data_IF_753392623456
#
_entry.id   IF_753392623456
#
_cell.length_a   1.000
_cell.length_b   1.000
_cell.length_c   1.000
_cell.angle_alpha   90.00
_cell.angle_beta   90.00
_cell.angle_gamma   90.00
#
_symmetry.space_group_name_H-M   'P 1'
#
loop_
_entity.id
_entity.type
_entity.pdbx_description
1 polymer ?
#
# COMPACT_ATOMS: atom_id res chain seq x y z
N UNK A 1 47.84 2.60 0.56
CA UNK A 1 47.71 3.73 1.68
C UNK A 1 45.88 3.24 2.13
N UNK A 2 46.19 3.07 3.65
CA UNK A 2 44.48 3.17 4.68
C UNK A 2 44.12 4.22 4.51
N UNK A 3 43.41 4.63 4.11
CA UNK A 3 42.28 5.85 4.21
C UNK A 3 41.47 5.36 5.26
N UNK A 4 41.60 7.03 6.07
CA UNK A 4 40.80 6.45 7.57
C UNK A 4 39.02 6.52 6.45
N UNK A 5 38.49 5.37 7.63
CA UNK A 5 36.66 5.78 6.91
C UNK A 5 36.31 6.47 6.64
N UNK A 6 35.46 6.97 5.53
CA UNK A 6 34.61 8.24 5.32
C UNK A 6 33.95 8.47 6.60
N UNK A 7 34.13 10.05 7.09
CA UNK A 7 33.57 10.53 8.08
C UNK A 7 31.99 10.54 7.93
N UNK A 8 31.24 9.72 9.11
CA UNK A 8 29.81 9.52 8.91
C UNK A 8 29.07 10.51 9.15
N UNK A 9 28.66 11.08 8.05
CA UNK A 9 27.79 12.07 7.63
C UNK A 9 26.46 11.83 8.50
N UNK A 10 26.00 10.57 8.43
CA UNK A 10 24.66 10.87 9.50
C UNK A 10 24.49 10.66 10.84
N UNK A 11 25.78 10.83 11.68
CA UNK A 11 26.13 11.21 12.92
C UNK A 11 25.69 13.29 13.30
N UNK A 12 26.26 13.92 12.27
CA UNK A 12 26.43 15.09 12.14
C UNK A 12 25.29 15.75 11.43
N UNK A 13 23.69 14.82 10.90
CA UNK A 13 22.63 15.28 10.88
C UNK A 13 21.89 16.86 12.18
N UNK A 14 21.43 17.44 11.69
CA UNK A 14 20.79 18.30 12.72
C UNK A 14 19.59 19.03 12.93
N UNK A 15 18.98 17.96 11.53
CA UNK A 15 17.54 17.69 11.53
C UNK A 15 16.72 16.41 11.67
N UNK A 16 17.50 15.42 12.84
CA UNK A 16 16.83 14.71 13.88
C UNK A 16 15.34 14.60 14.18
N UNK A 17 14.34 13.82 13.82
CA UNK A 17 12.92 13.86 14.27
C UNK A 17 12.38 15.37 13.37
N UNK A 18 12.83 16.43 12.96
CA UNK A 18 12.38 17.14 12.12
C UNK A 18 10.91 16.88 11.26
N UNK A 19 9.70 17.26 11.75
CA UNK A 19 8.81 16.88 10.49
C UNK A 19 8.89 17.70 9.34
N UNK A 20 8.69 16.65 7.89
CA UNK A 20 8.91 16.61 6.47
C UNK A 20 7.50 17.06 5.93
N UNK A 21 6.74 16.01 6.19
CA UNK A 21 5.02 16.23 5.52
C UNK A 21 4.15 15.99 7.07
N UNK A 22 3.39 16.47 6.58
CA UNK A 22 1.89 16.22 7.54
C UNK A 22 0.45 15.76 7.01
N UNK A 23 -0.19 14.91 7.05
CA UNK A 23 -1.41 14.72 7.17
C UNK A 23 -2.47 14.74 8.27
N UNK A 24 -3.59 15.76 8.36
CA UNK A 24 -4.65 16.04 9.42
C UNK A 24 -3.83 16.45 10.45
N UNK A 25 -2.83 17.59 10.70
CA UNK A 25 -2.58 18.57 11.30
C UNK A 25 -2.87 18.71 12.14
N UNK A 26 -4.58 19.28 11.95
CA UNK A 26 -5.81 19.99 13.26
C UNK A 26 -5.54 18.64 14.47
N UNK A 27 -5.63 17.31 14.33
CA UNK A 27 -5.90 16.55 15.08
C UNK A 27 -4.64 16.22 15.73
N UNK A 28 -3.29 17.16 16.06
CA UNK A 28 -2.38 17.54 17.29
C UNK A 28 -2.98 17.67 18.18
N UNK A 29 -4.10 18.43 18.39
CA UNK A 29 -4.53 18.91 19.98
C UNK A 29 -5.67 18.21 20.59
N UNK A 30 -6.41 16.98 19.74
CA UNK A 30 -6.91 15.87 20.03
C UNK A 30 -5.57 14.62 20.80
N UNK A 31 -5.01 14.37 19.97
CA UNK A 31 -3.49 13.65 20.28
C UNK A 31 -2.74 14.24 21.70
N UNK A 32 -2.53 15.09 21.59
CA UNK A 32 -2.17 15.62 22.90
C UNK A 32 -3.12 16.12 23.59
N UNK A 33 -4.19 15.93 23.84
CA UNK A 33 -5.41 15.67 24.91
C UNK A 33 -5.60 14.34 25.73
N UNK A 34 -4.51 13.32 25.32
CA UNK A 34 -4.66 12.12 25.27
C UNK A 34 -3.89 11.53 26.29
N UNK A 35 -4.42 11.07 26.99
CA UNK A 35 -2.95 10.08 27.93
C UNK A 35 -2.55 9.16 27.26
N UNK A 36 -1.62 9.07 26.27
CA UNK A 36 -0.46 8.25 25.69
C UNK A 36 0.80 7.43 26.11
N UNK A 37 0.79 8.01 28.03
CA UNK A 37 1.86 7.14 28.82
C UNK A 37 1.19 6.28 29.52
N UNK A 38 0.03 6.33 30.03
CA UNK A 38 -0.53 5.49 30.91
C UNK A 38 -0.37 4.34 30.29
N UNK A 39 0.40 2.97 31.21
CA UNK A 39 1.05 1.75 30.25
C UNK A 39 0.18 0.86 30.70
N UNK A 40 0.10 0.56 29.37
CA UNK A 40 -0.91 -0.32 29.02
C UNK A 40 -0.17 -2.11 28.98
N UNK A 41 -0.65 -2.82 29.97
CA UNK A 41 -0.41 -3.95 29.96
C UNK A 41 -0.72 -5.36 29.70
N UNK A 42 -1.50 -4.80 28.96
CA UNK A 42 -1.98 -6.28 27.20
C UNK A 42 -1.61 -5.50 26.04
N UNK A 43 -1.40 -6.88 25.10
CA UNK A 43 -1.91 -6.51 23.61
C UNK A 43 -2.96 -6.38 22.95
N UNK A 44 -3.23 -4.83 23.02
CA UNK A 44 -4.36 -4.14 22.67
C UNK A 44 -5.03 -4.06 21.40
N UNK A 45 -3.76 -4.24 20.09
CA UNK A 45 -4.13 -4.52 18.82
C UNK A 45 -4.25 -5.71 18.28
N UNK A 46 -4.99 -6.30 17.18
CA UNK A 46 -4.43 -7.71 16.86
C UNK A 46 -4.24 -7.25 14.90
N UNK A 47 -3.38 -8.30 14.69
CA UNK A 47 -2.77 -7.73 13.18
C UNK A 47 -2.96 -8.92 12.36
N UNK A 48 -3.91 -9.13 11.72
CA UNK A 48 -4.47 -10.52 10.66
C UNK A 48 -3.86 -9.89 9.13
N UNK A 49 -3.59 -10.74 8.50
CA UNK A 49 -4.02 -10.90 7.10
C UNK A 49 -5.06 -11.03 6.36
N UNK A 50 -6.09 -10.18 5.69
CA UNK A 50 -7.45 -10.44 5.15
C UNK A 50 -7.58 -11.10 3.85
N UNK A 51 -6.42 -11.53 3.42
CA UNK A 51 -6.60 -12.65 1.68
C UNK A 51 -5.62 -13.72 2.02
N UNK A 52 -5.95 -14.34 3.39
CA UNK A 52 -4.65 -15.87 3.36
C UNK A 52 -4.70 -17.16 2.29
N UNK A 53 -5.90 -16.80 1.64
CA UNK A 53 -6.12 -17.70 0.32
C UNK A 53 -5.42 -16.91 -0.87
N UNK A 54 -5.21 -15.56 -0.84
CA UNK A 54 -4.33 -14.76 -1.73
C UNK A 54 -2.67 -14.36 -1.47
N UNK A 55 -2.83 -15.03 -0.35
CA UNK A 55 -1.20 -14.54 0.39
C UNK A 55 -0.28 -15.88 -0.05
N UNK A 56 0.94 -16.09 -0.37
CA UNK A 56 1.98 -17.22 -1.00
C UNK A 56 2.65 -18.05 0.23
N UNK A 57 2.11 -19.31 0.47
CA UNK A 57 2.58 -19.80 1.25
C UNK A 57 4.34 -19.75 1.34
N UNK A 58 4.99 -20.39 2.52
CA UNK A 58 6.12 -20.71 2.31
C UNK A 58 6.80 -21.21 1.61
N UNK A 59 7.78 -21.21 0.61
CA UNK A 59 8.86 -22.65 -0.11
C UNK A 59 7.74 -22.53 -1.10
N UNK A 60 7.01 -21.37 -1.89
CA UNK A 60 5.86 -21.41 -3.14
C UNK A 60 6.95 -21.42 -4.61
N UNK A 61 6.78 -22.74 -4.91
CA UNK A 61 7.36 -22.63 -6.72
C UNK A 61 7.61 -21.78 -7.34
N UNK A 62 8.38 -21.10 -7.76
CA UNK A 62 8.67 -20.03 -8.96
C UNK A 62 9.49 -20.49 -9.73
N UNK A 63 10.33 -19.47 -10.44
CA UNK A 63 11.35 -20.09 -11.52
C UNK A 63 10.47 -20.37 -13.23
N UNK A 64 9.56 -21.04 -13.19
CA UNK A 64 9.25 -21.15 -14.67
C UNK A 64 7.57 -21.04 -14.40
N UNK A 65 6.97 -20.46 -15.42
CA UNK A 65 5.77 -20.31 -15.60
C UNK A 65 5.62 -20.29 -17.71
N UNK A 66 4.97 -21.12 -17.71
CA UNK A 66 4.32 -21.13 -19.20
C UNK A 66 3.50 -19.95 -19.71
N UNK A 67 4.08 -19.66 -20.97
CA UNK A 67 3.47 -18.40 -21.62
C UNK A 67 1.88 -18.56 -21.96
N UNK A 68 1.57 -19.80 -21.80
CA UNK A 68 -0.20 -20.04 -22.38
C UNK A 68 -0.53 -19.67 -20.30
N UNK A 69 -0.31 -20.23 -19.62
CA UNK A 69 -0.86 -19.72 -18.04
C UNK A 69 -0.13 -18.12 -17.85
N UNK A 70 0.75 -17.31 -18.43
CA UNK A 70 0.73 -16.02 -18.27
C UNK A 70 -0.26 -15.40 -19.20
N UNK A 71 -0.72 -16.29 -20.15
CA UNK A 71 -1.50 -15.55 -21.37
C UNK A 71 -3.50 -15.86 -20.62
N UNK A 72 -3.20 -17.20 -20.13
CA UNK A 72 -4.45 -16.93 -18.92
C UNK A 72 -5.03 -16.06 -17.93
N UNK A 73 -3.69 -15.85 -17.05
CA UNK A 73 -4.12 -14.80 -16.18
C UNK A 73 -4.43 -13.29 -16.34
N UNK A 74 -3.79 -13.16 -17.60
CA UNK A 74 -4.23 -11.82 -18.54
C UNK A 74 -5.49 -11.67 -18.95
N UNK A 75 -6.15 -12.77 -19.61
CA UNK A 75 -7.16 -12.42 -20.06
C UNK A 75 -8.65 -13.31 -18.76
N UNK A 76 -8.06 -13.44 -17.66
CA UNK A 76 -9.14 -13.40 -16.33
C UNK A 76 -9.29 -12.57 -16.44
N UNK A 77 -8.32 -11.60 -16.03
CA UNK A 77 -8.31 -10.14 -15.37
C UNK A 77 -9.40 -8.79 -16.31
N UNK A 78 -9.16 -9.18 -17.80
CA UNK A 78 -10.22 -8.60 -18.14
C UNK A 78 -11.53 -9.24 -18.14
N UNK A 79 -11.63 -10.74 -18.44
CA UNK A 79 -13.10 -10.95 -18.15
C UNK A 79 -13.64 -10.87 -16.71
N UNK A 80 -13.16 -11.00 -15.87
CA UNK A 80 -13.33 -9.83 -14.27
C UNK A 80 -13.89 -8.61 -14.21
N UNK A 81 -12.89 -7.71 -15.27
CA UNK A 81 -13.25 -6.09 -15.62
C UNK A 81 -14.83 -6.21 -16.38
N UNK A 82 -14.70 -7.18 -17.34
CA UNK A 82 -15.94 -7.21 -18.46
C UNK A 82 -17.08 -7.15 -17.91
N UNK A 83 -17.50 -8.20 -16.51
CA UNK A 83 -18.46 -8.55 -15.72
C UNK A 83 -18.42 -7.48 -14.85
N UNK A 84 -17.93 -6.75 -14.32
CA UNK A 84 -17.67 -5.71 -13.12
C UNK A 84 -18.45 -4.90 -13.87
N UNK A 85 -17.67 -4.39 -15.12
CA UNK A 85 -18.65 -2.91 -15.72
C UNK A 85 -20.06 -3.23 -16.42
N UNK A 86 -20.86 -4.54 -16.94
CA UNK A 86 -21.83 -5.03 -17.04
C UNK A 86 -22.60 -4.88 -15.86
N UNK A 87 -22.33 -5.17 -14.57
CA UNK A 87 -23.15 -4.98 -13.55
C UNK A 87 -22.97 -2.98 -12.98
N UNK A 88 -21.51 -2.86 -13.00
CA UNK A 88 -21.59 -1.27 -12.51
C UNK A 88 -22.44 -0.06 -13.71
N UNK A 89 -22.45 -0.58 -14.77
CA UNK A 89 -23.47 0.25 -15.99
C UNK A 89 -24.68 -0.44 -16.20
N UNK A 90 -24.75 -1.17 -15.83
CA UNK A 90 -26.32 -2.18 -16.18
C UNK A 90 -26.21 -2.41 -17.55
N UNK A 91 -25.42 -2.78 -18.56
CA UNK A 91 -25.23 -3.10 -19.58
C UNK A 91 -25.50 -4.20 -20.08
N UNK A 92 -26.47 -5.04 -21.05
CA UNK A 92 -26.87 -6.46 -21.50
C UNK A 92 -25.75 -6.67 -22.18
N UNK A 93 -25.05 -6.70 -22.63
CA UNK A 93 -23.78 -6.56 -23.33
C UNK A 93 -22.79 -5.33 -23.92
N UNK A 94 -21.13 -5.97 -24.01
CA UNK A 94 -20.37 -4.92 -24.11
C UNK A 94 -20.01 -5.70 -25.88
N UNK A 95 -19.41 -4.66 -26.67
CA UNK A 95 -18.68 -5.02 -28.09
C UNK A 95 -17.72 -5.32 -28.13
N UNK A 96 -17.44 -6.62 -28.53
CA UNK A 96 -16.05 -7.16 -28.81
C UNK A 96 -14.78 -5.79 -29.65
N UNK A 97 -13.81 -5.90 -28.86
CA UNK A 97 -12.56 -4.92 -29.47
C UNK A 97 -11.97 -5.51 -31.24
N UNK A 98 -12.35 -4.73 -32.02
CA UNK A 98 -12.14 -5.08 -33.46
C UNK A 98 -13.31 -5.53 -34.34
N UNK A 99 -14.32 -5.57 -33.51
CA UNK A 99 -15.91 -5.75 -34.68
C UNK A 99 -16.05 -4.05 -34.82
N UNK A 100 -16.54 -3.27 -35.75
CA UNK A 100 -16.87 -2.14 -36.22
C UNK A 100 -17.86 -2.17 -35.83
N UNK A 101 -18.58 -0.83 -35.80
CA UNK A 101 -19.91 -0.13 -35.71
C UNK A 101 -19.27 1.36 -35.63
N UNK A 102 -20.87 2.14 -36.66
CA UNK A 102 -21.08 3.17 -36.92
C UNK A 102 -21.70 3.74 -35.59
N UNK A 103 -22.29 3.04 -34.68
CA UNK A 103 -23.15 3.73 -33.52
C UNK A 103 -21.81 3.63 -32.04
N UNK A 104 -22.46 4.51 -31.09
CA UNK A 104 -21.37 4.25 -29.86
C UNK A 104 -21.86 3.09 -29.32
N UNK A 105 -20.46 2.50 -28.88
CA UNK A 105 -20.64 1.35 -28.46
C UNK A 105 -19.50 1.37 -27.28
N UNK A 106 -19.80 0.46 -26.33
CA UNK A 106 -18.94 0.17 -25.32
C UNK A 106 -17.83 -0.86 -24.99
N UNK A 107 -16.89 -0.80 -25.12
CA UNK A 107 -15.79 -1.74 -25.20
C UNK A 107 -14.88 -1.67 -23.93
N UNK A 108 -14.03 -3.03 -23.24
CA UNK A 108 -13.46 -3.34 -22.42
C UNK A 108 -11.77 -3.73 -23.07
N UNK A 109 -11.37 -3.79 -22.15
CA UNK A 109 -9.52 -4.22 -22.99
C UNK A 109 -8.61 -3.03 -22.09
N UNK A 110 -7.60 -3.51 -22.17
CA UNK A 110 -6.19 -3.20 -21.96
C UNK A 110 -5.63 -2.35 -22.65
N UNK A 111 -4.93 -1.22 -22.14
CA UNK A 111 -4.06 -0.13 -22.76
C UNK A 111 -3.05 -1.02 -23.21
N UNK A 112 -2.00 -0.80 -24.62
CA UNK A 112 -1.08 -1.57 -25.06
C UNK A 112 -0.41 -0.27 -25.67
N UNK A 113 0.79 -0.17 -26.38
CA UNK A 113 1.53 0.40 -26.99
C UNK A 113 1.74 0.22 -28.51
N UNK A 114 1.61 0.40 -29.28
CA UNK A 114 1.82 0.29 -30.74
C UNK A 114 3.33 -0.24 -30.79
N UNK A 115 3.87 0.95 -30.42
CA UNK A 115 5.56 1.05 -30.91
C UNK A 115 6.28 0.12 -29.99
N UNK A 116 7.13 -0.58 -30.88
CA UNK A 116 8.40 -1.36 -30.73
C UNK A 116 9.31 -1.46 -29.98
N UNK A 117 9.78 -0.04 -30.14
CA UNK A 117 10.22 0.93 -29.09
C UNK A 117 9.87 2.31 -28.59
N UNK A 118 9.95 2.75 -27.52
CA UNK A 118 9.64 4.26 -27.41
C UNK A 118 8.67 4.06 -25.67
N UNK A 119 8.01 5.52 -25.31
CA UNK A 119 6.69 5.77 -24.33
C UNK A 119 6.05 5.92 -24.58
N UNK A 120 4.96 4.93 -23.88
CA UNK A 120 3.07 5.64 -24.06
C UNK A 120 2.84 6.65 -24.55
N UNK A 121 1.99 7.12 -25.84
CA UNK A 121 1.58 8.54 -25.86
C UNK A 121 0.65 8.47 -26.34
N UNK A 122 -0.64 8.80 -26.92
CA UNK A 122 -2.11 9.45 -27.10
C UNK A 122 -1.73 8.56 -28.44
N UNK A 123 -0.95 8.85 -29.57
CA UNK A 123 -1.07 8.46 -31.16
C UNK A 123 -0.95 7.16 -31.22
N UNK A 124 -0.20 6.40 -30.30
CA UNK A 124 0.27 5.17 -30.25
C UNK A 124 -0.77 3.80 -28.98
N UNK A 125 -1.22 4.52 -28.74
CA UNK A 125 -2.49 4.01 -27.68
C UNK A 125 -3.42 3.11 -27.83
N UNK A 126 -2.90 1.88 -28.00
CA UNK A 126 -4.27 0.82 -28.42
C UNK A 126 -5.00 0.14 -27.45
N UNK A 127 -5.99 -0.10 -27.86
CA UNK A 127 -6.94 -1.16 -26.62
C UNK A 127 -6.97 -2.64 -27.40
N UNK A 128 -6.20 -3.79 -26.25
CA UNK A 128 -6.31 -5.04 -26.81
C UNK A 128 -7.80 -5.87 -25.74
N UNK A 129 -8.88 -6.74 -25.99
CA UNK A 129 -9.85 -7.23 -25.87
C UNK A 129 -9.45 -8.61 -25.40
N UNK A 130 -10.59 -9.30 -24.96
CA UNK A 130 -10.10 -10.20 -24.41
C UNK A 130 -10.37 -11.36 -25.67
N UNK A 131 -9.10 -12.62 -25.11
CA UNK A 131 -9.53 -13.67 -26.25
C UNK A 131 -11.12 -14.38 -26.30
N UNK A 132 -11.61 -14.31 -24.98
CA UNK A 132 -13.09 -14.78 -24.92
C UNK A 132 -13.76 -14.44 -25.88
N UNK A 133 -13.66 -13.08 -26.27
CA UNK A 133 -14.90 -12.09 -26.51
C UNK A 133 -14.20 -11.89 -28.52
N UNK A 134 -13.01 -11.67 -28.24
CA UNK A 134 -12.50 -11.29 -29.70
C UNK A 134 -11.02 -11.53 -29.94
N UNK A 135 -10.34 -12.86 -29.51
CA UNK A 135 -9.29 -13.64 -29.86
C UNK A 135 -8.28 -12.43 -29.55
N UNK A 136 -8.52 -11.35 -28.42
CA UNK A 136 -6.70 -10.89 -28.36
C UNK A 136 -6.95 -9.85 -29.86
N UNK A 137 -7.84 -9.40 -30.43
CA UNK A 137 -8.27 -8.05 -31.39
C UNK A 137 -7.41 -6.84 -30.51
N UNK A 138 -6.72 -5.99 -31.49
CA UNK A 138 -5.90 -4.92 -30.72
C UNK A 138 -6.57 -3.95 -32.26
N UNK A 139 -6.61 -2.80 -30.99
CA UNK A 139 -7.30 -1.27 -32.02
C UNK A 139 -6.98 0.11 -31.92
N UNK A 140 -6.57 1.01 -32.71
CA UNK A 140 -5.81 2.12 -32.19
C UNK A 140 -6.96 2.91 -31.88
N UNK A 141 -6.84 3.88 -30.40
CA UNK A 141 -7.51 4.64 -29.85
C UNK A 141 -7.24 6.04 -30.68
N UNK A 142 -8.21 6.59 -31.50
CA UNK A 142 -8.60 8.53 -31.33
C UNK A 142 -8.89 8.62 -29.92
N UNK A 143 -7.89 9.38 -29.13
CA UNK A 143 -8.16 10.42 -27.70
C UNK A 143 -8.31 11.82 -28.10
N UNK A 144 -8.20 12.22 -29.48
CA UNK A 144 -8.30 13.86 -29.35
C UNK A 144 -10.08 14.35 -28.89
N UNK A 145 -10.85 13.60 -28.64
CA UNK A 145 -12.57 14.13 -27.81
C UNK A 145 -12.26 13.80 -26.31
N UNK A 146 -11.07 13.26 -25.87
CA UNK A 146 -11.34 13.16 -24.42
C UNK A 146 -9.95 14.08 -23.93
N UNK A 147 -10.55 15.51 -22.90
CA UNK A 147 -9.57 16.60 -22.88
C UNK A 147 -9.15 16.15 -21.08
N UNK A 148 -9.31 15.13 -20.56
CA UNK A 148 -8.84 14.92 -19.51
C UNK A 148 -8.70 13.01 -19.21
N UNK A 149 -7.69 12.22 -19.55
CA UNK A 149 -7.40 10.73 -19.08
C UNK A 149 -6.24 10.27 -18.58
N UNK A 150 -5.72 9.53 -17.87
CA UNK A 150 -4.82 8.80 -17.80
C UNK A 150 -4.98 7.15 -17.89
N UNK A 151 -3.67 6.97 -18.63
CA UNK A 151 -3.68 5.82 -19.10
C UNK A 151 -2.23 5.10 -18.95
N UNK A 152 -2.10 3.90 -19.11
CA UNK A 152 -0.44 3.62 -19.05
C UNK A 152 -0.08 2.07 -19.28
N UNK A 153 0.89 1.67 -19.51
CA UNK A 153 0.48 -0.15 -20.54
C UNK A 153 0.32 -1.05 -19.05
N UNK A 154 -1.13 -1.65 -19.64
CA UNK A 154 -1.32 -2.37 -18.98
C UNK A 154 -2.89 -2.28 -18.08
N UNK A 155 -2.66 -0.95 -17.86
CA UNK A 155 -4.26 -0.65 -17.48
C UNK A 155 -5.20 -1.04 -18.45
N UNK A 156 -5.92 -1.92 -17.62
CA UNK A 156 -7.66 -2.15 -18.02
C UNK A 156 -8.74 -0.82 -17.81
N UNK A 157 -9.42 -0.83 -18.98
CA UNK A 157 -10.14 0.54 -18.90
C UNK A 157 -11.53 -0.19 -19.59
N UNK A 158 -12.39 0.64 -19.72
CA UNK A 158 -13.79 0.39 -20.18
C UNK A 158 -13.74 2.02 -20.95
N UNK A 159 -14.31 1.86 -22.03
CA UNK A 159 -14.18 2.62 -22.94
C UNK A 159 -15.74 2.96 -23.66
N UNK A 160 -16.59 4.23 -24.13
CA UNK A 160 -17.40 4.72 -25.19
C UNK A 160 -16.62 5.27 -26.40
N UNK A 161 -16.90 4.53 -26.84
CA UNK A 161 -16.43 5.55 -28.75
C UNK A 161 -17.41 4.78 -29.57
N UNK A 162 -16.78 5.44 -30.75
CA UNK A 162 -17.10 4.85 -32.04
C UNK A 162 -16.18 4.36 -33.04
N UNK A 163 -16.26 3.29 -33.68
CA UNK A 163 -15.19 2.18 -34.34
C UNK A 163 -15.76 1.80 -35.80
N UNK A 164 -16.02 2.81 -36.77
CA UNK A 164 -16.70 3.26 -37.85
C UNK A 164 -16.47 1.76 -39.06
N UNK A 165 -15.32 1.22 -38.73
CA UNK A 165 -14.32 0.51 -39.70
C UNK A 165 -12.49 0.32 -39.27
N UNK A 166 -12.44 -0.94 -40.06
CA UNK A 166 -11.34 -1.32 -39.31
C UNK A 166 -9.82 -0.60 -40.15
N UNK A 167 -9.74 0.68 -40.88
CA UNK A 167 -8.78 1.51 -41.03
C UNK A 167 -8.53 2.80 -40.42
N UNK A 168 -9.89 3.04 -39.94
CA UNK A 168 -9.59 4.84 -38.75
C UNK A 168 -9.57 3.63 -37.28
N UNK A 169 -8.57 4.62 -36.12
CA UNK A 169 -8.57 4.41 -34.81
C UNK A 169 -10.48 4.34 -34.21
N UNK A 170 -10.39 4.08 -33.40
CA UNK A 170 -11.86 4.28 -32.90
C UNK A 170 -11.89 5.60 -32.10
N UNK A 171 -12.41 6.22 -32.01
CA UNK A 171 -13.00 7.30 -31.54
C UNK A 171 -13.40 7.68 -30.21
N UNK A 172 -12.54 7.87 -29.30
CA UNK A 172 -12.91 8.09 -27.68
C UNK A 172 -13.62 8.89 -27.38
N UNK A 173 -15.15 8.71 -27.07
CA UNK A 173 -15.85 9.62 -26.61
C UNK A 173 -15.73 10.26 -24.76
N UNK A 174 -15.64 9.08 -24.17
CA UNK A 174 -15.59 9.04 -22.81
C UNK A 174 -14.70 7.73 -22.31
N UNK A 175 -14.19 7.79 -20.79
CA UNK A 175 -13.50 6.75 -20.27
C UNK A 175 -14.64 6.39 -19.29
N UNK A 176 -15.46 5.38 -18.86
CA UNK A 176 -15.99 4.91 -17.89
C UNK A 176 -15.57 4.06 -16.66
N UNK A 177 -15.53 5.53 -15.77
CA UNK A 177 -14.60 5.15 -14.01
C UNK A 177 -15.76 4.10 -13.21
N UNK A 178 -15.21 3.30 -13.45
CA UNK A 178 -15.60 1.76 -12.21
C UNK A 178 -14.89 1.72 -10.93
N UNK A 179 -16.27 2.70 -10.05
CA UNK A 179 -15.50 2.62 -8.61
C UNK A 179 -15.81 0.87 -8.03
N UNK A 180 -14.85 0.47 -8.12
CA UNK A 180 -14.37 -0.92 -7.63
C UNK A 180 -15.05 -1.59 -6.30
N UNK A 181 -16.20 -1.52 -6.25
CA UNK A 181 -17.02 -2.00 -4.89
C UNK A 181 -16.52 -3.83 -4.24
N UNK A 182 -15.76 -3.86 -4.81
CA UNK A 182 -14.95 -5.13 -3.67
C UNK A 182 -15.71 -4.65 -1.97
N UNK A 183 -16.74 -5.74 -2.03
CA UNK A 183 -16.99 -6.18 -0.78
C UNK A 183 -16.09 -7.31 0.02
N UNK A 184 -15.66 -6.58 1.03
CA UNK A 184 -14.76 -7.45 2.23
C UNK A 184 -15.92 -8.20 2.83
N UNK A 185 -15.69 -9.32 2.34
CA UNK A 185 -16.56 -10.38 2.61
C UNK A 185 -16.68 -10.48 4.17
N UNK A 186 -18.10 -10.08 4.80
CA UNK A 186 -18.51 -9.40 5.92
C UNK A 186 -17.67 -10.36 7.26
N UNK A 187 -16.17 -9.38 7.67
CA UNK A 187 -15.36 -9.92 8.78
C UNK A 187 -15.66 -10.21 9.66
N UNK A 188 -16.69 -11.08 10.02
CA UNK A 188 -17.56 -11.39 10.94
C UNK A 188 -16.66 -12.11 12.17
N UNK A 189 -15.41 -12.10 11.97
CA UNK A 189 -14.74 -13.22 13.12
C UNK A 189 -13.22 -12.97 13.28
N UNK A 190 -12.91 -11.21 13.16
CA UNK A 190 -12.02 -10.55 13.62
C UNK A 190 -12.00 -9.58 15.03
N UNK A 191 -10.82 -9.70 15.46
CA UNK A 191 -10.70 -8.74 16.89
C UNK A 191 -10.18 -7.65 16.48
N UNK A 192 -10.05 -6.62 16.88
CA UNK A 192 -9.22 -5.34 16.81
C UNK A 192 -8.28 -5.12 15.73
N UNK A 193 -8.98 -5.11 14.44
CA UNK A 193 -8.25 -5.26 13.61
C UNK A 193 -8.37 -3.43 12.77
N UNK A 194 -7.24 -3.26 12.99
CA UNK A 194 -6.41 -2.15 12.42
C UNK A 194 -5.98 -3.21 11.08
N UNK A 195 -7.40 -2.65 9.70
CA UNK A 195 -7.00 -3.01 8.76
C UNK A 195 -6.30 -2.23 7.66
N UNK A 196 -5.05 -2.65 7.53
CA UNK A 196 -4.16 -1.35 7.06
C UNK A 196 -4.36 -1.75 6.09
N UNK A 197 -4.86 -1.13 5.22
CA UNK A 197 -4.71 -0.55 3.96
C UNK A 197 -3.78 0.12 3.28
N UNK A 198 -2.62 0.21 4.56
CA UNK A 198 -1.46 0.68 4.35
C UNK A 198 -0.26 0.02 3.85
N UNK A 199 -0.75 -1.86 3.94
CA UNK A 199 0.27 -2.70 3.09
C UNK A 199 -0.46 -2.39 1.78
N UNK A 200 -1.68 -1.93 1.30
CA UNK A 200 -2.28 -1.68 -0.13
C UNK A 200 -1.35 -0.69 -0.89
N UNK A 201 -0.93 0.55 0.09
CA UNK A 201 -0.67 1.65 -0.28
C UNK A 201 1.04 1.80 -0.44
N UNK A 202 1.78 0.53 0.25
CA UNK A 202 3.23 1.12 0.67
C UNK A 202 3.94 -0.17 -0.81
N UNK A 203 3.07 -0.45 -2.03
CA UNK A 203 3.29 -1.18 -2.97
C UNK A 203 2.58 -1.41 -3.98
N UNK A 204 2.14 0.15 -4.71
CA UNK A 204 1.83 0.18 -5.75
C UNK A 204 1.95 1.44 -6.71
N UNK A 205 2.94 1.25 -7.61
CA UNK A 205 2.94 2.24 -8.61
C UNK A 205 2.35 2.14 -9.86
N UNK A 206 1.15 1.11 -9.82
CA UNK A 206 0.38 1.29 -10.50
C UNK A 206 -1.19 1.60 -9.55
N UNK A 207 -1.70 2.15 -10.06
CA UNK A 207 -2.67 3.23 -9.94
C UNK A 207 -3.46 2.25 -8.54
N UNK A 208 -3.87 1.68 -7.37
CA UNK A 208 -4.75 1.38 -6.04
C UNK A 208 -6.01 1.41 -6.90
N UNK A 209 -6.18 -0.05 -7.36
CA UNK A 209 -7.84 -0.45 -7.17
C UNK A 209 -8.36 0.41 -5.82
N UNK A 210 -8.88 1.12 -6.09
CA UNK A 210 -9.66 1.90 -4.84
C UNK A 210 -10.07 0.65 -3.84
N UNK A 211 -9.26 0.85 -2.38
CA UNK A 211 -9.43 -0.10 -1.43
C UNK A 211 -11.29 0.17 -1.06
N UNK A 212 -12.24 -0.95 -0.60
CA UNK A 212 -13.67 -0.48 0.12
C UNK A 212 -13.47 -0.29 1.29
N UNK A 213 -14.18 0.70 1.18
CA UNK A 213 -14.65 1.03 2.88
C UNK A 213 -14.80 0.01 3.91
N UNK A 214 -13.48 0.14 4.72
CA UNK A 214 -13.59 -0.61 6.16
C UNK A 214 -14.65 -0.41 7.16
N UNK A 215 -15.67 -1.17 7.26
CA UNK A 215 -16.76 -1.54 7.90
C UNK A 215 -16.56 -2.61 9.14
N UNK A 216 -17.42 -2.27 10.34
CA UNK A 216 -17.65 -3.59 11.46
C UNK A 216 -18.65 -3.03 12.24
N UNK A 217 -19.94 -3.87 12.60
CA UNK A 217 -21.07 -3.43 13.74
C UNK A 217 -20.68 -2.53 14.39
N UNK A 218 -21.48 -2.01 15.03
CA UNK A 218 -21.53 -0.86 15.49
C UNK A 218 -21.32 -0.92 16.99
N UNK A 219 -21.99 -1.99 17.40
CA UNK A 219 -21.83 -3.30 18.66
C UNK A 219 -20.21 -3.19 19.23
N UNK A 220 -19.48 -3.92 18.05
CA UNK A 220 -18.64 -4.44 18.38
C UNK A 220 -17.23 -3.19 18.08
N UNK A 221 -17.45 -1.68 17.61
CA UNK A 221 -16.71 -0.64 17.56
C UNK A 221 -16.71 -0.08 18.98
N UNK A 222 -17.80 0.00 20.08
CA UNK A 222 -18.20 -0.06 21.02
C UNK A 222 -17.53 -1.16 21.92
N UNK A 223 -17.76 -2.58 21.74
CA UNK A 223 -17.06 -3.62 22.89
C UNK A 223 -15.04 -2.89 22.86
N UNK A 224 -14.73 -2.55 21.67
CA UNK A 224 -13.30 -2.29 21.07
C UNK A 224 -13.10 -1.14 22.33
N UNK A 225 -13.83 0.00 22.15
CA UNK A 225 -13.69 1.42 22.42
C UNK A 225 -13.63 1.30 23.74
N UNK A 226 -14.43 0.39 24.51
CA UNK A 226 -14.60 0.02 25.99
C UNK A 226 -13.58 -0.35 26.65
N UNK A 227 -12.72 -1.13 25.93
CA UNK A 227 -11.58 -2.05 26.74
C UNK A 227 -10.36 -1.06 26.30
N UNK A 228 -10.49 0.24 25.80
CA UNK A 228 -9.36 1.27 25.57
C UNK A 228 -9.51 2.04 24.85
N UNK A 229 -10.08 3.27 25.45
CA UNK A 229 -10.25 4.75 24.19
C UNK A 229 -9.01 5.63 23.68
N UNK A 230 -7.82 4.94 23.62
CA UNK A 230 -6.18 5.47 22.90
C UNK A 230 -6.61 5.43 21.44
N UNK A 231 -6.21 6.34 20.75
CA UNK A 231 -5.66 5.92 19.33
C UNK A 231 -4.86 4.88 19.50
N UNK A 232 -4.54 4.14 17.73
CA UNK A 232 -3.54 3.25 17.73
C UNK A 232 -2.54 4.29 17.39
N UNK A 233 -0.97 3.79 17.47
CA UNK A 233 -0.25 4.25 17.43
C UNK A 233 0.66 3.47 15.96
N UNK A 234 1.25 3.76 14.92
CA UNK A 234 2.15 2.86 14.13
C UNK A 234 3.13 3.73 13.64
N UNK A 235 4.43 3.28 14.04
CA UNK A 235 5.41 3.24 12.89
C UNK A 235 5.88 2.83 11.94
N UNK A 236 6.25 3.45 10.93
CA UNK A 236 6.45 2.85 9.74
C UNK A 236 7.66 3.35 8.89
N UNK A 237 9.07 2.52 8.75
CA UNK A 237 10.02 2.55 7.83
C UNK A 237 10.19 2.18 6.64
N UNK A 238 10.64 2.29 5.28
CA UNK A 238 11.32 1.45 4.68
C UNK A 238 12.97 1.83 4.48
N UNK A 239 13.26 0.56 4.08
CA UNK A 239 15.21 0.75 3.94
C UNK A 239 15.45 1.93 3.22
N UNK A 240 17.01 1.66 2.76
CA UNK A 240 17.98 0.88 3.73
C UNK A 240 17.93 1.63 5.41
N UNK A 241 18.36 0.43 5.83
CA UNK A 241 18.57 0.37 7.09
C UNK A 241 20.02 0.66 7.99
N UNK A 242 20.91 0.90 6.93
CA UNK A 242 22.14 1.67 7.04
C UNK A 242 22.64 2.35 6.18
N UNK A 243 24.03 3.17 6.18
CA UNK A 243 23.98 4.16 4.53
C UNK A 243 25.15 3.49 4.27
N UNK A 244 25.16 3.68 3.18
CA UNK A 244 25.82 3.24 2.39
C UNK A 244 27.33 3.36 2.22
N UNK A 245 27.68 3.94 3.18
CA UNK A 245 29.41 3.35 3.56
C UNK A 245 29.64 2.67 4.65
N UNK A 246 28.74 2.55 5.96
CA UNK A 246 28.90 1.46 6.71
C UNK A 246 28.15 0.49 6.63
N UNK A 247 28.36 -0.14 7.83
CA UNK A 247 27.48 -1.56 8.37
C UNK A 247 27.07 -1.39 9.64
N UNK A 248 27.05 -0.02 10.25
CA UNK A 248 27.14 0.53 11.50
C UNK A 248 25.81 0.47 12.03
N UNK A 249 24.44 0.04 10.99
CA UNK A 249 22.88 0.43 11.37
C UNK A 249 22.31 1.70 12.59
N UNK A 250 23.08 2.47 12.23
CA UNK A 250 23.03 3.65 13.51
C UNK A 250 21.45 4.27 13.18
N UNK A 251 21.10 4.45 11.32
CA UNK A 251 19.59 4.77 11.19
C UNK A 251 18.95 3.91 11.42
N UNK A 252 18.89 2.59 12.19
CA UNK A 252 18.05 1.44 12.61
C UNK A 252 17.95 1.87 14.18
N UNK A 253 19.47 1.74 14.68
CA UNK A 253 19.11 1.98 16.19
C UNK A 253 18.23 3.55 16.67
N UNK A 254 19.09 4.45 15.86
CA UNK A 254 17.84 5.60 15.97
C UNK A 254 16.65 5.51 15.97
N UNK A 255 15.96 4.45 15.16
CA UNK A 255 14.71 4.41 14.97
C UNK A 255 14.45 3.29 16.22
N UNK A 256 15.01 2.53 16.35
CA UNK A 256 14.40 1.66 17.54
C UNK A 256 14.54 2.45 19.40
N UNK A 257 15.31 3.57 19.56
CA UNK A 257 14.96 4.56 20.22
C UNK A 257 14.29 5.42 20.31
N UNK A 258 13.93 5.41 18.87
CA UNK A 258 12.67 6.50 18.92
C UNK A 258 11.15 5.49 19.09
N UNK A 259 11.05 4.20 18.80
CA UNK A 259 9.98 3.04 19.22
C UNK A 259 9.96 3.03 20.85
N UNK A 260 11.01 2.85 21.34
CA UNK A 260 11.13 2.91 22.80
C UNK A 260 10.56 3.86 23.79
N UNK A 261 11.05 5.13 23.29
CA UNK A 261 10.22 6.16 23.81
C UNK A 261 9.04 6.37 23.31
N UNK A 262 8.09 6.38 21.97
CA UNK A 262 6.76 6.71 21.66
C UNK A 262 6.18 5.39 21.96
N UNK A 263 6.26 4.49 21.82
CA UNK A 263 5.72 3.28 22.22
C UNK A 263 4.65 2.63 21.80
N UNK A 264 4.71 2.75 20.56
CA UNK A 264 3.87 2.43 19.29
C UNK A 264 3.16 0.96 19.45
N UNK A 265 2.16 1.03 19.19
CA UNK A 265 1.22 -0.65 18.96
C UNK A 265 1.83 -1.67 17.86
N UNK A 266 2.48 -0.80 16.74
CA UNK A 266 2.84 -1.41 15.52
C UNK A 266 4.34 -0.79 15.02
N UNK A 267 5.05 -1.15 14.57
CA UNK A 267 6.39 -0.90 14.04
C UNK A 267 6.06 -2.12 12.76
N UNK A 268 6.02 -1.37 11.12
CA UNK A 268 6.14 -1.87 9.69
C UNK A 268 7.46 -1.19 9.24
N UNK A 269 8.10 -2.54 8.90
CA UNK A 269 10.02 -2.37 8.75
C UNK A 269 9.35 -2.75 7.12
N UNK A 270 9.74 -2.00 5.48
CA UNK A 270 9.67 -2.89 4.65
C UNK A 270 10.77 -2.25 3.78
N UNK A 271 10.87 -3.37 3.31
CA UNK A 271 11.78 -4.43 3.14
C UNK A 271 12.24 -4.95 3.82
N UNK A 272 13.92 -5.05 5.24
CA UNK A 272 13.84 -5.08 6.26
C UNK A 272 15.39 -5.00 6.42
N UNK A 273 15.81 -5.81 7.77
CA UNK A 273 17.27 -5.86 8.14
C UNK A 273 17.82 -7.56 8.27
N UNK A 274 19.33 -7.70 8.30
CA UNK A 274 20.37 -8.46 7.64
C UNK A 274 19.86 -10.04 8.48
N UNK A 275 19.08 -9.80 10.55
CA UNK A 275 18.49 -10.41 10.84
C UNK A 275 17.56 -10.03 11.67
N UNK A 276 16.40 -10.57 12.04
CA UNK A 276 14.85 -10.52 12.90
C UNK A 276 15.36 -10.73 14.31
N UNK A 277 16.17 -11.75 14.59
CA UNK A 277 16.50 -11.80 15.68
C UNK A 277 18.03 -10.65 15.79
N UNK A 278 18.17 -10.25 15.14
CA UNK A 278 18.82 -9.10 15.60
C UNK A 278 18.30 -7.60 16.15
N UNK A 279 17.05 -7.91 14.93
CA UNK A 279 16.36 -6.69 15.70
C UNK A 279 16.14 -6.15 17.40
N UNK A 280 15.33 -7.85 17.58
CA UNK A 280 15.05 -8.17 18.97
C UNK A 280 15.95 -7.84 20.03
N UNK A 281 17.46 -8.51 19.97
CA UNK A 281 18.46 -8.04 20.49
C UNK A 281 19.00 -6.63 20.47
N UNK A 282 18.44 -5.80 19.53
CA UNK A 282 18.69 -4.58 19.58
C UNK A 282 18.09 -3.36 20.20
N UNK A 283 16.62 -3.73 20.23
CA UNK A 283 15.81 -3.61 21.13
C UNK A 283 15.71 -3.46 22.76
N UNK A 284 15.97 -5.02 23.11
CA UNK A 284 16.63 -5.33 24.58
C UNK A 284 17.56 -5.00 24.82
N UNK A 285 18.92 -4.74 24.15
CA UNK A 285 19.79 -3.77 24.85
C UNK A 285 19.72 -2.38 24.95
N UNK A 286 18.70 -1.56 23.93
CA UNK A 286 18.33 -0.27 24.06
C UNK A 286 16.99 0.15 25.40
N UNK A 287 16.58 -0.81 25.97
CA UNK A 287 15.63 -0.75 26.79
C UNK A 287 16.19 -0.67 28.08
N UNK A 288 17.54 -1.82 28.23
CA UNK A 288 17.99 -2.08 29.13
C UNK A 288 18.84 -0.88 29.73
N UNK A 289 19.45 -0.33 28.58
CA UNK A 289 20.70 0.82 28.57
C UNK A 289 19.55 1.76 29.43
N UNK A 290 18.36 2.09 28.30
CA UNK A 290 17.80 3.29 29.06
C UNK A 290 17.11 3.28 30.77
N UNK A 291 17.53 2.22 31.49
CA UNK A 291 17.29 2.09 32.75
C UNK A 291 15.79 1.72 32.75
N UNK A 292 15.40 1.18 31.59
CA UNK A 292 13.11 1.31 31.67
C UNK A 292 13.44 -0.45 32.55
N UNK A 293 12.46 -0.45 32.50
CA UNK A 293 11.72 -1.72 33.49
C UNK A 293 12.07 -3.17 32.27
N UNK A 294 12.10 -4.33 32.13
CA UNK A 294 12.23 -5.76 31.29
C UNK A 294 11.25 -5.63 30.70
N UNK A 295 10.00 -4.82 30.87
CA UNK A 295 8.83 -5.62 30.73
C UNK A 295 8.17 -4.47 29.83
N UNK A 296 8.16 -3.20 29.38
CA UNK A 296 7.15 -1.81 29.76
C UNK A 296 6.88 -1.99 27.57
N UNK A 297 7.93 -2.41 26.60
CA UNK A 297 7.73 -1.90 25.59
C UNK A 297 7.54 -3.23 24.93
N UNK A 298 8.48 -4.29 24.94
CA UNK A 298 8.67 -5.39 24.46
C UNK A 298 6.91 -6.59 24.83
N UNK A 299 6.58 -6.20 25.80
CA UNK A 299 5.29 -6.84 25.77
C UNK A 299 3.57 -6.67 25.00
N UNK A 300 4.09 -5.54 24.41
CA UNK A 300 2.75 -4.38 23.66
C UNK A 300 2.95 -4.88 22.31
N UNK A 301 4.48 -4.17 21.68
CA UNK A 301 4.78 -3.40 20.40
C UNK A 301 4.84 -5.43 19.38
N UNK A 302 4.11 -4.49 18.22
CA UNK A 302 3.97 -5.65 17.22
C UNK A 302 4.97 -5.36 16.05
N UNK A 303 5.99 -6.23 15.94
CA UNK A 303 7.00 -5.99 14.90
C UNK A 303 6.12 -6.43 13.63
N UNK A 304 6.03 -5.89 12.03
CA UNK A 304 5.40 -6.45 10.94
C UNK A 304 6.98 -6.11 10.18
N UNK A 305 7.28 -7.34 9.19
CA UNK A 305 8.54 -6.88 8.32
C UNK A 305 7.91 -7.50 6.96
N UNK A 306 7.96 -6.54 5.99
CA UNK A 306 7.16 -6.75 4.15
C UNK A 306 8.64 -7.06 3.62
N UNK A 307 8.37 -8.01 2.68
CA UNK A 307 9.57 -8.50 1.53
C UNK A 307 9.74 -7.49 0.28
N UNK A 308 10.90 -7.53 -0.12
CA UNK A 308 11.55 -6.53 -1.40
C UNK A 308 12.13 -7.17 -2.50
N UNK A 309 12.14 -6.79 -3.79
CA UNK A 309 12.36 -7.75 -4.45
C UNK A 309 13.87 -8.16 -4.69
N UNK A 310 14.86 -7.12 -3.97
CA UNK A 310 16.10 -7.29 -4.16
C UNK A 310 16.81 -7.87 -2.92
N UNK A 311 15.78 -8.27 -2.09
CA UNK A 311 16.17 -9.13 -1.17
C UNK A 311 17.04 -10.63 -1.12
N UNK A 312 18.53 -9.88 -1.25
CA UNK A 312 19.41 -11.24 -1.70
C UNK A 312 19.81 -12.34 -1.06
N UNK A 313 19.16 -12.76 -0.44
CA UNK A 313 18.69 -14.32 0.10
C UNK A 313 17.02 -15.00 0.39
N UNK A 314 16.10 -14.09 -0.36
CA UNK A 314 14.65 -14.02 -0.43
C UNK A 314 14.19 -13.99 -1.90
N UNK A 315 13.04 -14.44 -2.51
CA UNK A 315 12.91 -14.36 -3.32
C UNK A 315 12.72 -13.33 -4.46
N UNK A 316 13.28 -13.79 -5.30
CA UNK A 316 13.32 -11.85 -6.79
C UNK A 316 12.46 -12.05 -7.92
N UNK A 317 11.14 -12.57 -6.94
CA UNK A 317 9.81 -12.39 -7.95
C UNK A 317 8.91 -12.60 -7.06
N UNK A 318 7.76 -11.54 -7.83
CA UNK A 318 6.68 -10.92 -6.92
C UNK A 318 5.68 -11.71 -7.91
N UNK A 319 4.34 -11.96 -6.95
CA UNK A 319 4.72 -11.75 -5.40
C UNK A 319 5.33 -12.39 -4.67
N UNK A 320 5.85 -11.78 -3.69
CA UNK A 320 6.84 -12.81 -3.00
C UNK A 320 6.19 -13.22 -1.89
N UNK A 321 6.66 -14.34 -0.84
CA UNK A 321 6.62 -15.08 0.30
C UNK A 321 6.35 -14.53 1.20
N UNK A 322 5.90 -14.85 2.54
CA UNK A 322 6.74 -14.02 3.93
C UNK A 322 8.43 -14.94 4.14
N UNK A 323 8.53 -13.92 4.88
CA UNK A 323 10.17 -14.27 5.29
C UNK A 323 10.09 -15.78 6.04
N UNK A 324 11.13 -16.46 5.71
CA UNK A 324 11.79 -17.52 6.77
C UNK A 324 12.61 -16.80 7.62
N UNK A 325 12.76 -17.18 9.03
CA UNK A 325 12.86 -16.32 9.82
C UNK A 325 14.44 -15.61 9.76
N UNK A 326 14.86 -15.28 8.99
CA UNK A 326 16.61 -14.91 9.03
C UNK A 326 16.64 -13.97 7.63
N UNK A 327 17.60 -13.10 7.22
CA UNK A 327 17.97 -12.04 6.24
C UNK A 327 16.74 -11.56 5.27
N UNK A 328 17.24 -10.07 4.99
CA UNK A 328 16.87 -9.11 4.27
C UNK A 328 17.56 -8.34 3.75
N UNK A 329 17.06 -7.45 2.31
CA UNK A 329 17.07 -5.92 1.79
C UNK A 329 16.69 -5.51 0.39
N UNK A 330 15.87 -4.66 0.24
CA UNK A 330 16.40 -3.44 -0.92
C UNK A 330 15.10 -3.37 -1.95
N UNK A 331 14.70 -2.95 -3.30
CA UNK A 331 14.68 -1.17 -3.24
C UNK A 331 13.45 -0.79 -4.06
N UNK A 332 12.28 0.25 -3.46
CA UNK A 332 11.58 1.38 -4.68
C UNK A 332 12.20 2.75 -4.42
N UNK A 333 12.18 3.84 -5.03
CA UNK A 333 12.27 5.07 -5.14
C UNK A 333 11.15 6.18 -5.55
N UNK A 334 10.55 6.77 -4.57
CA UNK A 334 9.99 8.00 -4.74
C UNK A 334 9.82 8.73 -3.60
N UNK A 335 9.65 10.16 -3.62
CA UNK A 335 9.74 11.13 -2.40
C UNK A 335 8.57 10.79 -1.84
N UNK A 336 8.76 11.06 -0.23
CA UNK A 336 7.98 10.82 0.73
C UNK A 336 6.19 11.72 0.84
N UNK A 337 5.76 11.24 1.02
CA UNK A 337 4.30 11.83 1.41
C UNK A 337 3.41 11.18 1.86
N UNK A 338 2.00 11.72 2.87
CA UNK A 338 0.99 11.09 2.70
C UNK A 338 -0.06 11.63 2.42
N UNK A 339 -0.99 11.07 1.72
CA UNK A 339 -2.55 11.80 0.80
C UNK A 339 -3.61 10.74 1.13
N UNK A 340 -4.51 11.77 0.95
CA UNK A 340 -6.24 10.90 0.88
C UNK A 340 -6.33 10.41 -0.62
N UNK A 341 -6.35 9.25 -0.89
CA UNK A 341 -6.80 8.82 -2.15
C UNK A 341 -8.55 8.24 -2.29
N UNK A 342 -9.51 9.06 -2.49
CA UNK A 342 -10.66 8.17 -2.14
C UNK A 342 -10.55 8.09 -0.67
N UNK A 343 -11.43 6.84 -0.45
CA UNK A 343 -11.59 6.82 0.66
C UNK A 343 -10.27 5.98 1.51
N UNK A 344 -9.26 6.06 1.15
CA UNK A 344 -7.81 5.44 1.47
C UNK A 344 -7.03 6.46 2.05
N UNK A 345 -5.80 5.80 2.26
CA UNK A 345 -4.81 6.70 3.26
C UNK A 345 -3.20 6.36 2.37
N UNK A 346 -2.80 6.95 1.42
CA UNK A 346 -1.68 6.22 0.80
C UNK A 346 -0.71 7.37 1.19
N UNK A 347 0.72 6.72 1.98
CA UNK A 347 1.66 6.49 2.77
C UNK A 347 3.16 6.27 2.32
N UNK A 348 3.44 7.44 1.79
CA UNK A 348 5.36 6.64 1.35
C UNK A 348 5.87 7.23 2.32
N UNK A 349 6.88 6.28 3.54
CA UNK A 349 7.56 6.87 4.75
C UNK A 349 9.01 7.75 4.10
N UNK A 350 9.32 7.06 2.93
CA UNK A 350 10.42 7.77 2.07
C UNK A 350 11.40 6.32 2.85
N UNK A 351 12.70 6.13 1.99
CA UNK A 351 13.70 5.45 2.49
C UNK A 351 14.60 6.29 4.24
N UNK A 352 14.90 5.48 4.64
CA UNK A 352 15.39 5.67 6.28
C UNK A 352 16.55 6.39 5.88
N UNK A 353 17.56 5.50 5.23
CA UNK A 353 18.55 6.28 4.50
C UNK A 353 18.81 7.15 3.27
N UNK A 354 19.50 7.85 2.89
CA UNK A 354 19.31 8.43 1.33
C UNK A 354 20.84 8.40 1.15
N UNK A 355 21.13 7.20 1.03
CA UNK A 355 23.15 7.01 0.04
C UNK A 355 23.94 7.36 1.91
N UNK A 356 24.69 8.54 2.26
CA UNK A 356 25.11 8.17 3.19
C UNK A 356 24.33 9.23 4.63
N UNK A 357 23.03 9.78 3.91
CA UNK A 357 22.31 10.75 4.83
C UNK A 357 21.28 10.15 5.55
N UNK A 358 20.75 11.16 6.57
CA UNK A 358 19.64 10.39 7.43
C UNK A 358 18.26 10.72 6.23
N UNK A 359 17.87 9.70 6.21
CA UNK A 359 16.37 9.63 5.32
C UNK A 359 14.84 10.27 6.69
N UNK A 360 13.92 9.43 6.18
CA UNK A 360 12.63 9.49 6.88
C UNK A 360 11.88 8.80 7.08
N UNK A 361 10.78 8.27 8.64
CA UNK A 361 10.19 7.57 8.44
C UNK A 361 8.84 8.09 8.82
N UNK A 362 7.51 7.35 8.60
CA UNK A 362 6.27 7.70 8.89
C UNK A 362 5.54 7.55 10.54
N UNK A 363 5.18 8.57 11.19
CA UNK A 363 4.82 7.90 12.50
C UNK A 363 3.14 8.30 12.20
N UNK A 364 2.47 7.27 12.73
CA UNK A 364 1.10 7.24 12.36
C UNK A 364 0.10 7.23 13.25
N UNK A 365 -0.94 7.98 13.52
CA UNK A 365 -1.88 7.74 14.76
C UNK A 365 -3.06 7.91 14.36
N UNK A 366 -3.97 6.93 14.56
CA UNK A 366 -5.41 6.45 14.52
C UNK A 366 -6.31 6.50 15.61
N UNK A 367 -7.02 7.76 15.72
CA UNK A 367 -7.97 8.42 16.81
C UNK A 367 -9.12 7.49 16.92
N UNK A 368 -9.99 7.35 18.01
CA UNK A 368 -10.73 6.56 18.00
C UNK A 368 -11.99 7.28 17.12
N UNK A 369 -13.00 5.90 16.81
CA UNK A 369 -14.57 6.43 16.06
C UNK A 369 -15.62 7.32 16.82
N UNK A 370 -15.35 8.55 16.72
CA UNK A 370 -16.28 9.32 17.80
C UNK A 370 -17.69 8.39 17.89
N UNK A 371 -18.78 8.96 18.98
CA UNK A 371 -19.13 8.20 19.52
C UNK A 371 -20.97 8.63 18.41
N UNK A 372 -20.81 9.85 17.56
CA UNK A 372 -22.02 10.17 16.73
C UNK A 372 -21.97 9.41 15.77
N UNK A 373 -20.57 9.17 15.17
CA UNK A 373 -20.61 8.02 13.69
C UNK A 373 -20.91 6.62 13.96
N UNK A 374 -20.66 6.07 15.65
CA UNK A 374 -21.01 4.93 15.72
C UNK A 374 -22.90 4.95 15.49
N UNK A 375 -23.41 6.08 16.04
CA UNK A 375 -24.58 6.32 16.64
C UNK A 375 -25.31 6.52 15.21
N UNK A 376 -25.08 7.05 14.11
CA UNK A 376 -25.14 7.84 12.93
C UNK A 376 -25.50 6.21 11.64
N UNK A 377 -25.30 5.35 12.42
CA UNK A 377 -24.98 4.03 11.43
C UNK A 377 -26.26 3.39 11.44
N UNK A 378 -27.03 3.15 10.10
CA UNK A 378 -28.04 2.79 9.00
C UNK A 378 -27.97 1.25 9.12
N UNK A 379 -27.41 0.70 9.29
CA UNK A 379 -26.71 -0.45 9.24
C UNK A 379 -26.25 -1.27 10.19
N UNK A 380 -26.02 -2.85 10.09
CA UNK A 380 -25.31 -3.82 10.99
C UNK A 380 -23.66 -3.65 10.45
N UNK A 381 -23.33 -2.30 9.71
CA UNK A 381 -22.31 -1.75 9.27
C UNK A 381 -21.74 -0.67 9.36
N UNK A 382 -20.94 -0.04 10.50
CA UNK A 382 -20.90 0.86 10.78
C UNK A 382 -19.34 1.29 9.79
N UNK A 383 -19.03 2.30 9.10
CA UNK A 383 -17.71 2.47 8.13
C UNK A 383 -16.78 3.13 9.06
N UNK A 384 -15.20 2.64 8.66
CA UNK A 384 -14.22 2.95 9.65
C UNK A 384 -14.07 4.32 9.59
N UNK A 385 -13.85 5.49 8.88
CA UNK A 385 -13.95 6.85 8.62
C UNK A 385 -12.13 7.23 9.19
N UNK A 386 -11.56 6.04 8.68
CA UNK A 386 -9.85 6.07 8.49
C UNK A 386 -9.05 7.27 8.21
N UNK A 387 -9.49 7.73 6.76
CA UNK A 387 -9.05 9.00 6.70
C UNK A 387 -9.33 10.23 7.36
N UNK A 388 -10.30 10.24 8.34
CA UNK A 388 -10.97 11.01 8.96
C UNK A 388 -10.12 11.46 9.94
N UNK A 389 -10.04 10.53 10.83
CA UNK A 389 -9.81 10.39 12.16
C UNK A 389 -8.18 10.13 12.66
N UNK A 390 -7.54 9.65 11.38
CA UNK A 390 -6.16 9.85 11.31
C UNK A 390 -5.14 10.59 10.88
N UNK A 391 -4.04 11.12 11.62
CA UNK A 391 -2.72 11.91 12.02
C UNK A 391 -1.96 11.42 11.13
N UNK A 392 -0.69 12.09 10.67
CA UNK A 392 0.57 11.43 9.79
C UNK A 392 1.53 12.21 9.92
N UNK A 393 2.47 12.15 10.46
CA UNK A 393 3.75 12.96 10.55
C UNK A 393 4.75 12.00 10.25
N UNK A 394 5.61 12.68 8.93
CA UNK A 394 6.89 12.02 7.95
C UNK A 394 7.67 12.67 8.57
N UNK A 395 8.71 12.28 9.45
CA UNK A 395 9.63 12.52 10.10
C UNK A 395 11.00 12.69 9.69
N UNK A 396 12.58 13.23 10.10
CA UNK A 396 13.84 12.99 9.38
C UNK A 396 14.26 11.92 10.91
N UNK A 397 15.01 11.04 10.57
CA UNK A 397 15.02 9.89 11.43
C UNK A 397 17.00 10.76 11.88
#
# INVERSE_FOLDING_TARGET
>A
SLQSPPGNNYEKRTDAGKTVSEFNAHLKKEVQAMDLDASDTERLVEITAPFPSRNLAPNSSYMYTPLFQRAIALDEQLVEYEELVKETFKLEELKPVGDPSPAQVTVVGRIVCEAAEGKLNPSVAQIEGSRKTCGGQRVLLDLSGVPNFQIFPGKIVALEGVYPDTRSPMVVKRFLEVLVHFVLPSIERLHRVVTMDVAYCLVCTCQPIPAPIATSSPTRIKEIQAKSGKPVRVLTACGPFTTTNNVDYLPLNDLLHIVVDQKPDVLILVRGIESIAGLGSMLFSIQVGGGLSRCDVLCVLQIVVVPSLRDAHHEYVYPQPPFNKKKVCEVFESPEYAKRVKDSICVNPGQLCKGESGGTFAAICILPLANDKIESASDDKCAHFVPDRTIIEIKRI
#
